data_IF_116162592299
#
_entry.id   IF_116162592299
#
_cell.length_a   1.000
_cell.length_b   1.000
_cell.length_c   1.000
_cell.angle_alpha   90.00
_cell.angle_beta   90.00
_cell.angle_gamma   90.00
#
_symmetry.space_group_name_H-M   'P 1'
#
loop_
_entity.id
_entity.type
_entity.pdbx_description
1 polymer ?
#
# COMPACT_ATOMS: atom_id res chain seq x y z
N UNK A 1 -4.93 -2.75 -19.71
CA UNK A 1 -5.54 -1.56 -18.90
C UNK A 1 -5.14 -2.06 -16.94
N UNK A 2 -5.23 -1.20 -16.43
CA UNK A 2 -4.68 -0.99 -15.01
C UNK A 2 -5.91 -1.17 -14.63
N UNK A 3 -5.69 -2.02 -13.42
CA UNK A 3 -6.66 -3.33 -13.04
C UNK A 3 -7.75 -1.90 -12.30
N UNK A 4 -7.33 -1.07 -11.24
CA UNK A 4 -7.87 0.15 -10.85
C UNK A 4 -8.91 1.25 -11.82
N UNK A 5 -8.37 1.01 -12.92
CA UNK A 5 -8.87 2.12 -13.93
C UNK A 5 -8.88 3.81 -13.31
N UNK A 6 -7.61 4.00 -12.63
CA UNK A 6 -7.64 5.35 -12.39
C UNK A 6 -5.65 5.50 -12.60
N UNK A 7 -5.77 7.04 -12.69
CA UNK A 7 -4.85 7.79 -13.28
C UNK A 7 -3.42 7.53 -12.34
N UNK A 8 -2.21 7.22 -13.01
CA UNK A 8 -1.42 7.17 -12.43
C UNK A 8 -0.52 8.10 -11.35
N UNK A 9 -1.14 9.57 -11.37
CA UNK A 9 -0.79 10.51 -10.37
C UNK A 9 -1.79 10.32 -8.84
N UNK A 10 -3.03 9.74 -9.03
CA UNK A 10 -3.93 9.27 -8.05
C UNK A 10 -3.32 8.22 -7.22
N UNK A 11 -2.92 7.04 -8.02
CA UNK A 11 -2.10 6.09 -7.81
C UNK A 11 -0.94 6.15 -6.66
N UNK A 12 -0.29 6.87 -7.05
CA UNK A 12 1.14 8.08 -5.98
C UNK A 12 0.17 8.47 -5.06
N UNK A 13 -0.65 9.54 -4.90
CA UNK A 13 -1.47 10.02 -3.86
C UNK A 13 -1.88 9.19 -2.70
N UNK A 14 -2.46 7.59 -3.26
CA UNK A 14 -3.00 6.76 -2.32
C UNK A 14 -1.60 6.34 -1.70
N UNK A 15 -0.60 5.74 -2.26
CA UNK A 15 0.67 5.08 -2.15
C UNK A 15 1.03 6.16 -1.12
N UNK A 16 0.83 7.21 -0.90
CA UNK A 16 1.52 8.52 0.01
C UNK A 16 0.90 8.02 1.13
N UNK A 17 -0.75 8.35 1.02
CA UNK A 17 -1.14 8.18 2.46
C UNK A 17 -1.00 7.03 2.87
N UNK A 18 -1.00 5.65 2.35
CA UNK A 18 -0.84 4.21 3.02
C UNK A 18 0.36 4.32 3.91
N UNK A 19 1.68 5.01 3.13
CA UNK A 19 2.90 5.35 3.85
C UNK A 19 2.65 5.84 5.45
N UNK A 20 2.19 7.36 5.16
CA UNK A 20 1.69 7.96 6.24
C UNK A 20 0.69 7.41 7.28
N UNK A 21 -0.56 6.98 7.00
CA UNK A 21 -1.13 5.95 7.78
C UNK A 21 -0.49 4.75 8.50
N UNK A 22 0.32 3.86 7.95
CA UNK A 22 1.51 2.70 8.70
C UNK A 22 3.10 3.36 9.38
N UNK A 23 3.05 4.65 9.44
CA UNK A 23 4.29 5.34 9.79
C UNK A 23 5.21 4.92 8.99
N UNK A 24 5.69 4.18 7.87
CA UNK A 24 6.81 3.91 6.90
C UNK A 24 7.30 4.67 5.60
N UNK A 25 8.43 4.05 5.48
CA UNK A 25 8.84 5.05 4.34
C UNK A 25 8.96 4.63 2.95
N UNK A 26 8.82 3.70 3.10
CA UNK A 26 9.05 2.74 1.57
C UNK A 26 7.61 1.51 1.58
N UNK A 27 7.71 1.42 -0.07
CA UNK A 27 6.43 -0.12 0.10
C UNK A 27 7.05 -0.87 0.32
N UNK A 28 7.88 -1.43 0.98
CA UNK A 28 8.13 -2.69 1.29
C UNK A 28 8.58 -2.89 2.76
N UNK A 29 8.05 -1.69 2.99
CA UNK A 29 8.11 -1.84 4.81
C UNK A 29 6.56 -1.58 5.22
N UNK A 30 6.11 -0.90 3.90
CA UNK A 30 4.21 -0.87 4.05
C UNK A 30 3.74 -2.45 3.99
N UNK A 31 4.53 -3.28 3.26
CA UNK A 31 3.96 -4.51 2.82
C UNK A 31 4.45 -5.09 4.19
N UNK A 32 5.40 -5.29 4.53
CA UNK A 32 5.66 -6.36 6.02
C UNK A 32 4.93 -5.55 7.23
N UNK A 33 4.44 -3.87 7.22
CA UNK A 33 4.24 -3.86 8.32
C UNK A 33 2.26 -4.17 8.60
N UNK A 34 1.56 -3.95 6.80
CA UNK A 34 0.32 -4.79 7.04
C UNK A 34 -0.40 -5.51 7.00
N UNK A 35 1.02 -6.64 7.00
CA UNK A 35 1.45 -8.62 7.40
C UNK A 35 1.31 -8.30 8.61
N UNK A 36 1.91 -7.83 9.57
CA UNK A 36 2.34 -7.81 11.03
C UNK A 36 0.74 -7.28 11.63
N UNK A 37 1.11 -6.37 11.07
CA UNK A 37 -0.39 -5.92 11.77
C UNK A 37 -1.99 -6.29 11.45
N UNK A 38 -2.02 -7.85 10.41
CA UNK A 38 -3.11 -8.52 10.26
C UNK A 38 -4.52 -7.72 8.85
N UNK A 39 -3.69 -6.57 8.10
CA UNK A 39 -4.43 -5.73 7.31
C UNK A 39 -4.13 -6.77 5.84
N UNK A 40 -3.23 -7.34 5.65
CA UNK A 40 -3.05 -7.95 4.54
C UNK A 40 -3.32 -9.99 5.04
N UNK A 41 -3.94 -10.32 4.28
CA UNK A 41 -3.34 -11.89 4.61
C UNK A 41 -2.63 -12.51 3.36
N UNK A 42 -1.67 -13.20 3.62
CA UNK A 42 -0.95 -14.27 2.56
C UNK A 42 -1.73 -15.39 2.24
N UNK A 43 -2.52 -15.62 1.72
CA UNK A 43 -3.11 -17.05 1.45
C UNK A 43 -2.14 -17.92 0.83
N UNK A 44 -2.01 -19.13 1.06
CA UNK A 44 -0.53 -20.01 0.49
C UNK A 44 -1.76 -20.47 -0.96
#
# INVERSE_FOLDING_TARGET
MAELRIADDTVKRHISNVLQKLAVSDRAQATAEAIRRGIIRIEE
#
